data_IF_523368714460
#
_entry.id   IF_523368714460
#
_cell.length_a   1.000
_cell.length_b   1.000
_cell.length_c   1.000
_cell.angle_alpha   90.00
_cell.angle_beta   90.00
_cell.angle_gamma   90.00
#
_symmetry.space_group_name_H-M   'P 1'
#
loop_
_entity.id
_entity.type
_entity.pdbx_description
1 polymer ?
#
# COMPACT_ATOMS: atom_id res chain seq x y z
N UNK A 1 7.14 18.84 -16.02
CA UNK A 1 7.68 19.07 -14.44
C UNK A 1 6.71 18.28 -13.68
N UNK A 2 7.96 18.00 -12.57
CA UNK A 2 6.93 17.14 -11.43
C UNK A 2 6.17 17.57 -10.67
N UNK A 3 4.94 17.17 -10.39
CA UNK A 3 4.27 17.99 -9.64
C UNK A 3 4.05 16.92 -8.20
N UNK A 4 4.15 17.48 -6.99
CA UNK A 4 4.10 16.78 -6.13
C UNK A 4 2.22 17.00 -5.37
N UNK A 5 2.10 15.94 -4.70
CA UNK A 5 0.54 16.54 -3.84
C UNK A 5 0.53 18.03 -2.70
N UNK A 6 -0.53 18.80 -2.98
CA UNK A 6 -0.30 20.10 -2.53
C UNK A 6 -1.21 19.85 -0.93
N UNK A 7 -1.12 20.96 -0.33
CA UNK A 7 -1.63 20.11 1.27
C UNK A 7 -2.68 19.70 1.26
N UNK A 8 -4.04 20.20 0.33
CA UNK A 8 -5.32 19.62 0.23
C UNK A 8 -5.38 18.20 -0.27
N UNK A 9 -4.02 17.61 -0.79
CA UNK A 9 -4.22 16.45 -1.73
C UNK A 9 -3.35 15.61 -0.36
N UNK A 10 -2.36 16.17 0.37
CA UNK A 10 -2.17 15.44 1.45
C UNK A 10 -3.13 15.76 2.73
N UNK A 11 -3.99 16.18 3.09
CA UNK A 11 -4.69 15.83 4.08
C UNK A 11 -5.93 14.80 3.44
N UNK A 12 -5.98 14.64 1.84
CA UNK A 12 -6.32 13.29 1.68
C UNK A 12 -6.03 11.86 1.57
N UNK A 13 -4.57 12.41 1.62
CA UNK A 13 -3.52 11.29 1.92
C UNK A 13 -3.70 10.53 3.44
N UNK A 14 -3.66 11.52 4.22
CA UNK A 14 -3.58 11.38 5.32
C UNK A 14 -5.26 10.56 6.24
N UNK A 15 -6.29 11.26 5.37
CA UNK A 15 -7.78 10.78 5.65
C UNK A 15 -7.69 9.01 4.98
N UNK A 16 -7.30 9.00 3.93
CA UNK A 16 -6.97 7.80 3.09
C UNK A 16 -6.86 6.92 4.10
N UNK A 17 -4.95 7.08 4.42
CA UNK A 17 -4.76 6.38 5.18
C UNK A 17 -5.10 5.55 6.32
N UNK A 18 -5.66 6.11 7.82
CA UNK A 18 -6.35 6.53 8.45
C UNK A 18 -7.61 5.09 8.65
N UNK A 19 -8.20 5.69 7.11
CA UNK A 19 -9.03 4.78 6.70
C UNK A 19 -9.03 3.25 6.25
N UNK A 20 -8.09 3.36 5.58
CA UNK A 20 -7.49 1.72 5.19
C UNK A 20 -6.53 1.32 6.10
N UNK A 21 -6.17 1.79 7.11
CA UNK A 21 -5.43 0.87 8.27
C UNK A 21 -6.75 0.25 8.92
N UNK A 22 -7.54 1.15 9.25
CA UNK A 22 -9.23 0.73 9.76
C UNK A 22 -9.89 -0.34 9.06
N UNK A 23 -10.21 -0.38 8.36
CA UNK A 23 -10.87 -1.22 6.40
C UNK A 23 -9.97 -2.55 7.03
N UNK A 24 -8.09 -2.60 6.42
CA UNK A 24 -7.62 -3.69 6.17
C UNK A 24 -7.45 -4.14 7.60
N UNK A 25 -7.38 -3.64 8.89
CA UNK A 25 -7.34 -4.23 10.39
C UNK A 25 -9.05 -5.24 10.07
N UNK A 26 -9.76 -4.35 10.46
CA UNK A 26 -11.32 -5.07 9.94
C UNK A 26 -11.22 -6.40 9.74
N UNK A 27 -10.72 -5.84 8.66
CA UNK A 27 -11.00 -7.10 7.49
C UNK A 27 -9.97 -8.78 8.18
N UNK A 28 -8.86 -8.35 8.61
CA UNK A 28 -7.70 -9.20 8.59
C UNK A 28 -8.17 -9.71 10.00
N UNK A 29 -8.89 -9.63 11.18
CA UNK A 29 -8.72 -9.08 12.52
C UNK A 29 -7.79 -9.02 13.17
N UNK A 30 -7.06 -8.09 13.59
CA UNK A 30 -5.66 -8.03 13.77
C UNK A 30 -5.89 -7.94 15.01
N UNK A 31 -5.16 -8.05 16.42
CA UNK A 31 -5.51 -7.94 17.85
C UNK A 31 -4.33 -6.76 17.55
N UNK A 32 -4.46 -5.64 19.10
CA UNK A 32 -3.69 -4.83 19.37
C UNK A 32 -2.06 -5.26 19.65
N UNK A 33 -1.97 -6.65 19.75
CA UNK A 33 -0.75 -7.05 19.45
C UNK A 33 -0.06 -7.32 18.28
N UNK A 34 -0.93 -7.56 17.61
CA UNK A 34 -0.67 -7.48 15.72
C UNK A 34 -0.57 -6.63 15.02
N UNK A 35 -0.99 -5.93 16.00
CA UNK A 35 -1.00 -3.96 15.35
C UNK A 35 0.48 -3.80 15.02
N UNK A 36 0.13 -2.96 13.34
CA UNK A 36 1.02 -3.13 12.58
C UNK A 36 1.58 -1.69 12.37
N UNK A 37 1.12 -1.10 13.34
CA UNK A 37 2.11 0.42 13.91
C UNK A 37 3.52 0.20 14.39
N UNK A 38 4.43 0.20 13.78
CA UNK A 38 6.12 0.74 14.28
C UNK A 38 6.29 -0.80 13.21
N UNK A 39 5.83 -1.27 12.10
CA UNK A 39 6.12 -2.19 11.15
C UNK A 39 6.26 -1.63 9.95
N UNK A 40 5.24 -0.97 9.53
CA UNK A 40 5.35 0.00 8.56
C UNK A 40 5.01 1.70 8.35
N UNK A 41 5.66 2.38 7.27
CA UNK A 41 5.61 3.26 7.17
C UNK A 41 5.15 4.20 5.96
N UNK A 42 3.67 5.24 5.96
CA UNK A 42 3.57 5.74 4.76
C UNK A 42 4.25 7.04 4.70
N UNK A 43 4.76 6.83 3.25
CA UNK A 43 5.44 8.06 3.21
C UNK A 43 5.09 8.71 1.32
N UNK A 44 5.26 10.25 1.35
CA UNK A 44 4.89 10.39 0.14
C UNK A 44 5.85 10.62 -0.92
N UNK A 45 6.17 11.04 -2.24
CA UNK A 45 7.16 11.20 -2.70
C UNK A 45 7.94 12.28 -2.61
N UNK A 46 7.58 13.32 -1.57
CA UNK A 46 8.34 14.21 -1.57
C UNK A 46 9.76 13.97 -0.17
N UNK A 47 9.20 12.85 0.44
CA UNK A 47 9.83 12.40 1.29
C UNK A 47 10.41 11.31 1.07
N UNK A 48 10.22 10.37 -0.37
CA UNK A 48 11.07 9.18 -0.34
C UNK A 48 12.44 9.71 -1.05
N UNK A 49 13.19 8.29 -0.45
CA UNK A 49 14.73 8.66 -0.79
C UNK A 49 14.59 8.18 -2.31
N UNK A 50 16.01 8.65 -3.12
CA UNK A 50 15.74 8.44 -4.08
C UNK A 50 15.65 6.83 -5.18
N UNK A 51 16.31 5.90 -4.38
CA UNK A 51 15.94 4.56 -4.70
C UNK A 51 14.58 3.87 -4.50
N UNK A 52 13.71 4.93 -3.55
CA UNK A 52 12.12 4.40 -3.34
C UNK A 52 10.82 5.48 -4.19
N UNK A 53 11.71 6.55 -4.94
CA UNK A 53 11.30 6.83 -6.42
C UNK A 53 11.17 5.70 -7.44
N UNK A 54 10.18 5.30 -8.04
CA UNK A 54 10.62 4.65 -9.19
C UNK A 54 8.95 4.98 -10.32
N UNK A 55 9.41 4.58 -11.55
CA UNK A 55 8.36 4.45 -12.68
C UNK A 55 7.50 3.49 -13.05
N UNK A 56 6.08 3.36 -13.05
CA UNK A 56 4.82 2.69 -13.18
C UNK A 56 4.11 2.76 -12.59
N UNK A 57 4.84 2.39 -11.28
CA UNK A 57 3.34 2.03 -9.97
C UNK A 57 2.91 3.04 -9.53
N UNK A 58 1.95 3.60 -8.86
CA UNK A 58 1.34 4.61 -8.06
C UNK A 58 1.66 4.30 -6.37
N UNK A 59 2.14 3.54 -5.91
CA UNK A 59 2.71 3.21 -4.90
C UNK A 59 3.59 1.89 -4.77
N UNK A 60 4.78 1.11 -3.78
CA UNK A 60 5.13 0.37 -3.84
C UNK A 60 5.19 0.44 -2.29
N UNK A 61 5.73 -1.16 -1.80
CA UNK A 61 5.90 -1.62 -0.31
C UNK A 61 7.72 -1.92 -0.83
N UNK A 62 8.50 -1.43 0.06
CA UNK A 62 9.84 -2.15 0.38
C UNK A 62 10.27 -2.37 1.66
N UNK A 63 10.34 -3.67 1.88
CA UNK A 63 11.40 -4.26 3.00
C UNK A 63 12.42 -3.63 3.30
N UNK A 64 12.90 -3.29 4.39
CA UNK A 64 13.85 -3.19 5.47
C UNK A 64 14.27 -3.91 6.55
N UNK A 65 15.22 -4.31 6.89
CA UNK A 65 15.68 -5.13 7.84
C UNK A 65 16.55 -4.22 8.93
N UNK A 66 15.78 -3.88 10.09
CA UNK A 66 15.57 -3.50 11.75
C UNK A 66 16.44 -4.56 12.07
N UNK A 67 18.00 -3.91 12.57
CA UNK A 67 18.21 -4.64 14.15
C UNK A 67 18.68 -3.66 14.95
N UNK A 68 17.80 -4.49 16.30
CA UNK A 68 17.91 -3.68 17.60
C UNK A 68 19.64 -3.83 17.94
N UNK A 69 19.60 -2.29 18.44
CA UNK A 69 21.48 -2.08 18.76
C UNK A 69 21.67 -2.63 20.45
N UNK A 70 20.71 -3.03 21.10
CA UNK A 70 20.78 -3.04 22.36
C UNK A 70 20.61 -4.58 23.38
N UNK A 71 20.99 -6.07 22.24
CA UNK A 71 20.79 -7.55 22.98
C UNK A 71 21.93 -7.75 22.42
N UNK A 72 22.92 -8.00 23.02
CA UNK A 72 24.07 -9.16 22.65
C UNK A 72 23.73 -10.61 22.34
N UNK A 73 22.14 -11.04 22.60
CA UNK A 73 22.17 -12.55 22.46
C UNK A 73 21.09 -12.82 21.09
N UNK A 74 21.83 -13.21 20.82
CA UNK A 74 20.72 -13.67 19.00
C UNK A 74 19.59 -13.51 19.12
N UNK A 75 19.51 -13.30 17.05
CA UNK A 75 17.82 -12.76 16.78
C UNK A 75 17.37 -11.72 17.29
N UNK A 76 17.34 -10.54 16.47
CA UNK A 76 16.17 -9.62 16.62
C UNK A 76 16.20 -8.25 15.31
N UNK A 77 16.69 -9.31 14.17
CA UNK A 77 16.00 -8.63 13.00
C UNK A 77 14.47 -8.53 13.09
N UNK A 78 14.07 -7.47 12.73
CA UNK A 78 13.11 -7.16 12.26
C UNK A 78 12.57 -6.35 10.90
N UNK A 79 11.22 -6.74 9.99
CA UNK A 79 11.49 -6.29 8.94
C UNK A 79 10.09 -5.17 9.41
N UNK A 80 10.76 -3.93 8.55
CA UNK A 80 10.03 -2.68 8.25
C UNK A 80 9.70 -2.45 6.94
N UNK A 81 8.64 -2.34 7.01
CA UNK A 81 7.67 -1.79 5.55
C UNK A 81 7.99 -0.01 5.18
N UNK A 82 8.00 0.24 4.03
CA UNK A 82 7.98 1.37 3.77
C UNK A 82 6.74 1.04 2.40
N UNK A 83 5.42 2.11 2.70
CA UNK A 83 4.71 2.06 1.77
C UNK A 83 4.98 3.22 1.30
N UNK A 84 5.21 3.19 -0.67
CA UNK A 84 6.30 4.54 -0.87
C UNK A 84 4.97 5.02 -2.06
N UNK A 85 4.87 6.02 -1.64
CA UNK A 85 3.61 6.86 -2.69
C UNK A 85 4.15 7.25 -3.62
N UNK A 86 3.88 7.31 -4.84
CA UNK A 86 4.38 8.07 -6.35
C UNK A 86 3.67 9.08 -6.59
N UNK A 87 3.19 10.36 -5.83
CA UNK A 87 2.63 11.28 -6.20
C UNK A 87 2.72 11.78 -7.39
N UNK A 88 3.55 11.98 -7.97
CA UNK A 88 3.60 12.38 -9.75
C UNK A 88 2.75 11.33 -10.35
N UNK A 89 3.11 10.28 -10.18
CA UNK A 89 2.01 8.87 -10.88
C UNK A 89 0.99 9.29 -10.88
N UNK A 90 0.37 9.52 -9.22
CA UNK A 90 -0.95 9.27 -9.10
C UNK A 90 -1.84 10.76 -9.60
N UNK A 91 -1.17 11.82 -9.49
CA UNK A 91 -1.94 13.51 -10.07
C UNK A 91 -1.74 13.48 -11.44
N UNK A 92 -0.81 12.84 -12.28
CA UNK A 92 -0.94 12.95 -13.64
C UNK A 92 -1.91 11.95 -13.71
N UNK A 93 -2.41 10.91 -13.28
CA UNK A 93 -3.43 9.93 -13.68
C UNK A 93 -4.54 10.19 -13.46
N UNK A 94 -4.91 10.93 -12.29
CA UNK A 94 -6.38 11.78 -11.85
C UNK A 94 -6.53 12.64 -12.80
N UNK A 95 -5.63 13.41 -13.39
CA UNK A 95 -5.48 15.04 -14.04
C UNK A 95 -5.87 14.38 -15.22
N UNK A 96 -5.92 13.11 -15.93
CA UNK A 96 -6.10 13.05 -17.18
C UNK A 96 -7.22 11.62 -17.23
N UNK A 97 -7.90 11.18 -16.11
CA UNK A 97 -8.75 10.47 -15.77
C UNK A 97 -9.89 11.01 -14.95
N UNK A 98 -10.81 11.94 -15.59
CA UNK A 98 -11.38 12.97 -14.56
C UNK A 98 -12.72 11.79 -14.19
N UNK A 99 -12.78 11.03 -14.35
CA UNK A 99 -14.17 10.10 -13.94
C UNK A 99 -13.57 9.19 -12.90
N UNK A 100 -12.31 9.44 -12.58
CA UNK A 100 -11.93 8.97 -10.75
C UNK A 100 -11.54 10.18 -9.87
N UNK A 101 -11.49 10.34 -8.81
CA UNK A 101 -11.71 11.05 -7.97
C UNK A 101 -10.38 10.58 -6.97
N UNK A 102 -9.55 11.82 -6.70
CA UNK A 102 -8.51 11.61 -5.88
C UNK A 102 -8.44 10.37 -4.52
N UNK A 103 -9.53 11.01 -3.86
CA UNK A 103 -9.99 9.88 -2.26
C UNK A 103 -10.00 8.87 -2.72
N UNK A 104 -11.01 8.31 -3.23
CA UNK A 104 -11.31 6.75 -4.08
C UNK A 104 -10.09 6.40 -4.11
N UNK A 105 -9.60 6.58 -5.16
CA UNK A 105 -8.33 6.13 -5.90
C UNK A 105 -7.33 6.00 -4.76
N UNK A 106 -6.89 7.06 -3.76
CA UNK A 106 -5.91 6.96 -2.93
C UNK A 106 -6.20 6.07 -1.87
N UNK A 107 -7.69 5.73 -1.36
CA UNK A 107 -8.08 4.87 -0.35
C UNK A 107 -7.73 3.19 -0.85
N UNK A 108 -8.09 3.32 -2.11
CA UNK A 108 -7.86 1.91 -3.15
C UNK A 108 -6.34 1.40 -3.16
N UNK A 109 -5.72 2.44 -3.51
CA UNK A 109 -4.13 2.36 -3.57
C UNK A 109 -3.53 2.29 -1.78
N UNK A 110 -4.18 2.42 -0.72
CA UNK A 110 -2.93 2.24 0.39
C UNK A 110 -3.98 0.88 1.00
N UNK A 111 -4.99 1.10 0.79
CA UNK A 111 -5.48 -0.65 1.60
C UNK A 111 -4.82 -1.76 0.12
N UNK A 112 -4.53 -1.77 -0.85
CA UNK A 112 -3.76 -2.23 -1.72
C UNK A 112 -2.38 -2.67 -1.33
N UNK A 113 -1.52 -1.77 -1.09
CA UNK A 113 -0.04 -1.81 -0.48
C UNK A 113 -0.18 -2.46 1.13
N UNK A 114 -1.27 -2.33 2.02
CA UNK A 114 -1.64 -2.30 3.16
C UNK A 114 -1.84 -3.68 3.36
N UNK A 115 -2.40 -4.68 2.54
CA UNK A 115 -2.84 -6.08 1.98
C UNK A 115 -1.57 -6.45 1.95
N UNK A 116 -0.46 -5.80 1.00
CA UNK A 116 1.12 -6.30 0.59
C UNK A 116 1.26 -6.17 2.11
N UNK A 117 1.58 -5.53 2.80
CA UNK A 117 2.04 -5.46 4.21
C UNK A 117 1.76 -6.82 5.17
N UNK A 118 0.56 -6.92 5.01
CA UNK A 118 0.24 -7.82 6.19
C UNK A 118 0.42 -9.56 5.60
N UNK A 119 0.48 -9.20 3.80
CA UNK A 119 1.11 -10.63 3.46
C UNK A 119 1.86 -10.95 3.37
N UNK A 120 3.07 -10.39 3.42
CA UNK A 120 3.97 -10.06 3.57
C UNK A 120 5.06 -10.32 4.84
N UNK A 121 4.04 -10.23 6.33
CA UNK A 121 4.30 -10.40 7.40
C UNK A 121 3.44 -12.06 7.64
N UNK A 122 2.55 -12.60 7.24
CA UNK A 122 1.94 -13.77 7.21
C UNK A 122 2.78 -15.00 6.53
N UNK A 123 3.59 -14.56 5.40
CA UNK A 123 3.75 -15.46 4.50
C UNK A 123 5.14 -15.20 4.20
N UNK A 124 6.17 -14.67 4.81
CA UNK A 124 7.68 -14.42 4.50
C UNK A 124 8.09 -15.29 3.35
N UNK A 125 8.12 -16.93 4.43
CA UNK A 125 8.54 -18.15 3.56
C UNK A 125 8.33 -18.23 2.31
N UNK A 126 7.06 -17.73 1.95
CA UNK A 126 6.59 -18.09 0.37
C UNK A 126 7.70 -17.01 -0.61
N UNK A 127 7.64 -15.86 -0.52
CA UNK A 127 8.27 -15.06 -1.19
C UNK A 127 9.87 -14.83 -1.34
N UNK A 128 10.76 -15.84 -0.14
CA UNK A 128 11.81 -16.18 -0.45
C UNK A 128 12.17 -17.33 -1.49
N UNK A 129 11.20 -18.11 -1.34
CA UNK A 129 11.81 -19.55 -2.58
C UNK A 129 10.78 -19.86 -3.50
N UNK A 130 10.47 -18.67 -3.94
CA UNK A 130 9.65 -18.91 -5.34
C UNK A 130 9.97 -17.90 -7.11
N UNK A 131 9.84 -18.68 -7.98
CA UNK A 131 10.16 -18.01 -9.40
C UNK A 131 9.68 -16.50 -9.62
N UNK A 132 10.83 -15.72 -8.94
CA UNK A 132 9.79 -14.09 -9.04
C UNK A 132 8.84 -13.73 -9.93
N UNK A 133 8.47 -14.10 -10.95
CA UNK A 133 7.58 -12.96 -12.03
C UNK A 133 5.98 -13.61 -11.69
N UNK A 134 6.29 -15.00 -12.05
CA UNK A 134 5.11 -15.40 -12.05
C UNK A 134 4.02 -15.47 -10.55
N UNK A 135 4.66 -15.71 -9.50
CA UNK A 135 4.30 -15.84 -8.32
C UNK A 135 4.01 -13.95 -7.95
N UNK A 136 4.67 -13.21 -8.44
CA UNK A 136 3.91 -12.01 -8.32
C UNK A 136 2.87 -11.23 -9.30
N UNK A 137 2.60 -11.61 -10.26
CA UNK A 137 1.36 -11.88 -11.10
C UNK A 137 0.52 -12.82 -9.96
N UNK A 138 0.36 -13.66 -9.95
CA UNK A 138 -0.57 -14.19 -9.03
C UNK A 138 -0.77 -13.47 -7.81
N UNK A 139 0.17 -13.36 -6.88
CA UNK A 139 0.29 -12.76 -5.98
C UNK A 139 -0.71 -10.72 -5.82
N UNK A 140 -0.30 -9.92 -6.87
CA UNK A 140 -0.96 -9.11 -7.75
C UNK A 140 -2.50 -9.20 -7.56
N UNK A 141 -2.95 -10.28 -8.19
CA UNK A 141 -4.54 -10.76 -8.74
C UNK A 141 -4.69 -10.95 -7.24
N UNK A 142 -4.30 -11.85 -6.39
CA UNK A 142 -5.20 -11.90 -5.01
C UNK A 142 -4.98 -10.83 -4.13
N UNK A 143 -4.45 -9.58 -4.28
CA UNK A 143 -3.78 -8.61 -3.48
C UNK A 143 -4.91 -7.86 -3.90
N UNK A 144 -4.84 -7.30 -5.10
CA UNK A 144 -6.61 -6.71 -6.07
C UNK A 144 -8.02 -7.87 -5.06
N UNK A 145 -7.83 -8.71 -5.51
CA UNK A 145 -9.04 -9.55 -5.35
C UNK A 145 -9.60 -9.25 -3.35
N UNK A 146 -8.28 -9.38 -2.48
CA UNK A 146 -8.31 -8.75 -1.62
C UNK A 146 -9.13 -7.81 -1.16
N UNK A 147 -8.29 -6.71 -1.63
CA UNK A 147 -8.65 -5.20 -1.46
C UNK A 147 -10.27 -5.02 -1.99
N UNK A 148 -10.38 -5.66 -3.08
CA UNK A 148 -11.75 -5.62 -3.59
C UNK A 148 -12.66 -5.97 -2.72
N UNK A 149 -12.47 -7.10 -1.90
CA UNK A 149 -13.79 -7.54 -0.96
C UNK A 149 -13.52 -6.71 0.28
N UNK A 150 -12.32 -6.19 0.82
CA UNK A 150 -12.72 -4.77 1.56
C UNK A 150 -12.77 -3.63 1.78
N UNK A 151 -13.59 -3.34 0.46
CA UNK A 151 -13.87 -2.38 -0.24
C UNK A 151 -15.40 -2.00 -0.62
N UNK A 152 -15.66 -3.33 -1.63
CA UNK A 152 -16.92 -3.29 -1.90
C UNK A 152 -18.11 -3.65 -1.16
N UNK A 153 -18.20 -3.95 0.33
CA UNK A 153 -19.03 -3.67 1.27
C UNK A 153 -19.12 -2.55 2.28
N UNK A 154 -18.08 -1.56 1.59
CA UNK A 154 -18.48 -0.54 2.32
C UNK A 154 -18.48 0.70 0.86
N UNK A 155 -19.80 1.59 1.21
CA UNK A 155 -20.22 2.14 0.50
C UNK A 155 -19.59 3.47 0.55
N UNK A 156 -18.37 3.07 -0.53
CA UNK A 156 -17.39 4.35 -1.27
C UNK A 156 -17.38 5.44 -2.13
N UNK A 157 -18.25 6.58 -1.60
CA UNK A 157 -18.57 7.19 -3.22
C UNK A 157 -17.13 7.13 -4.22
N UNK A 158 -17.89 7.45 -5.20
CA UNK A 158 -16.75 7.31 -6.49
C UNK A 158 -15.47 6.17 -6.29
N UNK A 159 -16.32 5.23 -6.06
CA UNK A 159 -15.38 3.74 -6.01
C UNK A 159 -15.02 2.77 -6.96
N UNK A 160 -16.52 2.85 -7.67
CA UNK A 160 -17.07 1.89 -9.04
C UNK A 160 -16.11 2.17 -10.11
N UNK A 161 -15.40 3.44 -10.07
CA UNK A 161 -14.48 4.02 -11.44
C UNK A 161 -13.26 3.29 -10.92
N UNK A 162 -13.18 3.19 -9.50
CA UNK A 162 -11.52 2.55 -9.64
C UNK A 162 -11.61 1.13 -9.54
N UNK A 163 -12.46 0.42 -9.30
CA UNK A 163 -12.89 -1.09 -9.89
C UNK A 163 -12.94 -1.13 -11.23
N UNK A 164 -13.33 -0.39 -11.86
CA UNK A 164 -13.49 -0.43 -13.49
C UNK A 164 -11.87 -0.59 -14.19
N UNK A 165 -11.34 0.51 -13.69
CA UNK A 165 -10.08 0.94 -13.72
C UNK A 165 -9.27 -0.44 -13.57
N UNK A 166 -8.98 -1.02 -12.53
CA UNK A 166 -8.48 -2.63 -12.26
C UNK A 166 -9.43 -3.53 -12.45
N UNK A 167 -9.96 -3.71 -13.38
CA UNK A 167 -11.26 -4.69 -13.43
C UNK A 167 -10.06 -6.04 -14.16
N UNK A 168 -9.24 -5.58 -15.13
CA UNK A 168 -8.23 -6.69 -15.62
C UNK A 168 -7.29 -7.15 -14.71
N UNK A 169 -7.25 -7.18 -13.24
CA UNK A 169 -6.52 -7.37 -12.21
C UNK A 169 -7.21 -8.49 -10.85
N UNK A 170 -8.85 -8.42 -11.35
CA UNK A 170 -9.30 -9.73 -10.63
C UNK A 170 -9.38 -10.75 -11.49
#
# INVERSE_FOLDING_TARGET
MTRFFNEGELEQVATASLRAEEMVYNYFKLSSSQWLKNRYDIKTARDLAPHERVEGPFAQVLKYEGRRQDFSLGSSAFSLYHICIQDPAIVSFVAKTPKICLAPFLLYILIHELVHVVRFLRFEHRYENACEAEVTLEEEKKVHGITYDIIAPKAVSGISQVFEFYEKWY
#
